data_IF_723072739757
#
_entry.id   IF_723072739757
#
_cell.length_a   1.000
_cell.length_b   1.000
_cell.length_c   1.000
_cell.angle_alpha   90.00
_cell.angle_beta   90.00
_cell.angle_gamma   90.00
#
_symmetry.space_group_name_H-M   'P 1'
#
loop_
_entity.id
_entity.type
_entity.pdbx_description
1 polymer ?
#
# COMPACT_ATOMS: atom_id res chain seq x y z
N UNK A 1 -9.47 6.77 3.37
CA UNK A 1 -9.00 7.50 4.54
C UNK A 1 -8.79 6.59 5.93
N UNK A 2 -8.07 7.08 6.54
CA UNK A 2 -7.76 6.44 7.88
C UNK A 2 -8.71 6.40 9.31
N UNK A 3 -8.88 5.52 10.31
CA UNK A 3 -9.99 5.82 11.22
C UNK A 3 -10.63 7.18 11.65
N UNK A 4 -8.71 7.77 11.69
CA UNK A 4 -8.71 8.93 12.59
C UNK A 4 -9.45 10.22 12.01
N UNK A 5 -8.61 10.39 10.59
CA UNK A 5 -8.75 11.09 9.48
C UNK A 5 -10.59 11.19 9.69
N UNK A 6 -11.20 10.08 9.42
CA UNK A 6 -12.93 9.98 9.47
C UNK A 6 -13.66 10.61 10.60
N UNK A 7 -13.00 10.11 11.64
CA UNK A 7 -13.73 10.44 13.09
C UNK A 7 -13.35 12.54 13.09
N UNK A 8 -12.45 12.97 12.59
CA UNK A 8 -12.41 14.54 12.36
C UNK A 8 -13.32 14.72 11.32
N UNK A 9 -14.08 14.17 10.46
CA UNK A 9 -15.15 14.73 9.43
C UNK A 9 -16.46 14.44 9.67
N UNK A 10 -16.64 13.19 10.28
CA UNK A 10 -18.09 12.46 11.04
C UNK A 10 -18.75 13.60 11.51
N UNK A 11 -19.80 13.57 11.35
CA UNK A 11 -20.95 14.29 12.17
C UNK A 11 -21.17 13.82 13.92
N UNK A 12 -21.05 14.71 14.71
CA UNK A 12 -21.44 13.98 15.95
C UNK A 12 -22.82 14.09 16.22
N UNK A 13 -23.32 13.36 17.06
CA UNK A 13 -24.63 13.54 17.61
C UNK A 13 -25.29 15.03 17.94
N UNK A 14 -26.81 15.16 17.42
CA UNK A 14 -27.23 16.78 18.05
C UNK A 14 -26.91 16.94 19.26
N UNK A 15 -26.37 17.96 20.00
CA UNK A 15 -26.54 18.78 20.95
C UNK A 15 -24.77 18.72 21.56
N UNK A 16 -24.12 17.94 21.01
CA UNK A 16 -22.78 17.31 21.66
C UNK A 16 -22.03 18.58 21.05
N UNK A 17 -21.08 19.46 21.78
CA UNK A 17 -20.21 20.14 21.27
C UNK A 17 -18.82 19.65 20.46
N UNK A 18 -18.58 19.94 19.45
CA UNK A 18 -17.50 19.86 18.29
C UNK A 18 -16.04 19.63 19.24
N UNK A 19 -15.61 18.78 20.23
CA UNK A 19 -14.42 18.69 20.79
C UNK A 19 -13.75 17.33 20.73
N UNK A 20 -12.12 17.30 20.29
CA UNK A 20 -11.43 16.15 20.84
C UNK A 20 -11.72 15.21 21.50
N UNK A 21 -12.38 15.99 22.63
CA UNK A 21 -12.71 14.16 23.86
C UNK A 21 -14.17 13.57 23.19
N UNK A 22 -15.36 14.43 22.52
CA UNK A 22 -16.61 13.87 22.09
C UNK A 22 -15.94 13.32 21.08
N UNK A 23 -15.34 13.81 19.86
CA UNK A 23 -14.78 12.72 18.67
C UNK A 23 -13.90 11.51 18.97
N UNK A 24 -13.41 11.29 20.22
CA UNK A 24 -12.51 10.32 20.71
C UNK A 24 -13.71 9.20 21.27
N UNK A 25 -14.79 9.59 22.02
CA UNK A 25 -15.55 8.89 22.37
C UNK A 25 -16.50 8.68 21.57
N UNK A 26 -17.00 9.57 20.45
CA UNK A 26 -17.38 8.82 19.42
C UNK A 26 -17.49 7.93 18.34
N UNK A 27 -15.61 7.63 18.40
CA UNK A 27 -15.15 7.37 17.02
C UNK A 27 -14.20 5.99 17.89
N UNK A 28 -14.22 6.03 19.01
CA UNK A 28 -13.25 5.59 19.85
C UNK A 28 -11.83 5.19 19.49
N UNK A 29 -10.94 6.32 19.13
CA UNK A 29 -9.82 6.97 18.43
C UNK A 29 -9.01 8.17 19.55
N UNK A 30 -8.06 7.61 20.07
CA UNK A 30 -7.55 8.24 21.25
C UNK A 30 -7.30 9.97 20.97
N UNK A 31 -7.63 11.16 21.19
CA UNK A 31 -7.55 11.97 21.50
C UNK A 31 -6.00 12.18 20.71
N UNK A 32 -5.08 11.81 21.22
CA UNK A 32 -3.65 12.35 20.90
C UNK A 32 -3.58 11.55 19.38
N UNK A 33 -4.34 10.94 19.02
CA UNK A 33 -4.20 10.46 17.70
C UNK A 33 -5.12 11.73 16.58
N UNK A 34 -6.30 12.15 17.41
CA UNK A 34 -6.99 12.87 16.59
C UNK A 34 -6.36 14.47 16.25
N UNK A 35 -5.42 14.95 17.55
CA UNK A 35 -4.62 15.70 17.28
C UNK A 35 -3.43 15.77 16.36
N UNK A 36 -2.74 14.79 15.98
CA UNK A 36 -1.68 14.41 14.81
C UNK A 36 -2.15 14.43 13.57
N UNK A 37 -3.83 13.82 13.58
CA UNK A 37 -4.00 14.16 12.25
C UNK A 37 -4.74 14.96 11.97
N UNK A 38 -5.15 15.76 12.69
CA UNK A 38 -5.65 17.68 12.45
C UNK A 38 -4.16 18.31 12.00
N UNK A 39 -2.87 17.93 12.74
CA UNK A 39 -1.58 18.78 12.90
C UNK A 39 -0.94 17.92 11.05
N UNK A 40 -1.48 17.41 10.69
CA UNK A 40 -1.52 17.13 9.35
C UNK A 40 -0.50 15.67 9.10
N UNK A 41 -0.19 15.09 10.47
CA UNK A 41 0.85 14.10 10.75
C UNK A 41 -0.05 12.48 10.00
N UNK A 42 0.84 12.04 9.10
CA UNK A 42 -0.02 10.92 8.14
C UNK A 42 -0.29 9.55 8.97
N UNK A 43 -0.81 8.64 8.63
CA UNK A 43 -1.08 7.50 9.04
C UNK A 43 -0.04 6.56 9.09
N UNK A 44 0.48 5.85 9.59
CA UNK A 44 1.30 4.91 9.95
C UNK A 44 1.11 3.92 8.38
N UNK A 45 0.11 3.57 7.93
CA UNK A 45 -0.23 2.89 6.99
C UNK A 45 0.15 3.58 5.68
N UNK A 46 -0.65 4.86 5.77
CA UNK A 46 0.08 5.61 4.66
C UNK A 46 1.30 6.29 4.19
N UNK A 47 2.44 5.96 5.69
CA UNK A 47 3.59 6.61 5.79
C UNK A 47 3.93 5.45 4.61
N UNK A 48 3.33 3.85 5.22
CA UNK A 48 4.13 2.71 4.64
C UNK A 48 4.33 2.43 3.56
N UNK A 49 2.73 3.04 3.10
CA UNK A 49 2.49 3.18 1.47
C UNK A 49 3.46 4.14 0.72
N UNK A 50 3.95 5.24 1.26
CA UNK A 50 4.63 6.49 0.33
C UNK A 50 6.32 5.64 0.42
N UNK A 51 6.71 4.71 1.52
CA UNK A 51 7.71 4.47 1.68
C UNK A 51 7.90 2.75 0.72
N UNK A 52 6.80 2.60 0.13
CA UNK A 52 7.27 1.27 -0.62
C UNK A 52 8.00 1.61 -2.10
N UNK A 53 8.53 0.37 -2.61
CA UNK A 53 9.31 1.27 -3.73
C UNK A 53 8.66 1.37 -4.93
N UNK A 54 7.33 0.86 -5.02
CA UNK A 54 6.20 1.17 -6.27
C UNK A 54 5.22 2.05 -5.58
N UNK A 55 4.68 2.76 -6.38
CA UNK A 55 3.26 3.14 -5.89
C UNK A 55 2.06 2.34 -5.70
N UNK A 56 1.03 1.85 -5.22
CA UNK A 56 -0.05 1.80 -5.28
C UNK A 56 -0.87 1.43 -6.85
N UNK A 57 -0.72 1.93 -6.94
CA UNK A 57 -0.79 1.83 -9.00
C UNK A 57 -0.24 0.79 -9.49
N UNK A 58 0.51 1.15 -9.46
CA UNK A 58 1.92 0.96 -9.67
C UNK A 58 2.43 -1.41 -9.50
N UNK A 59 2.16 -1.25 -8.35
CA UNK A 59 1.70 -2.78 -7.63
C UNK A 59 0.80 -3.40 -8.38
N UNK A 60 -0.30 -2.28 -8.69
CA UNK A 60 -1.81 -3.24 -8.92
C UNK A 60 -1.48 -3.72 -10.23
N UNK A 61 -0.83 -2.53 -11.02
CA UNK A 61 -0.83 -3.01 -13.33
C UNK A 61 0.96 -4.25 -12.59
N UNK A 62 1.17 -4.36 -11.26
CA UNK A 62 2.42 -5.70 -11.75
C UNK A 62 1.40 -6.82 -10.97
N UNK A 63 0.96 -6.60 -10.29
CA UNK A 63 -0.32 -7.66 -10.03
C UNK A 63 -1.22 -8.45 -11.57
N UNK A 64 -2.08 -7.39 -11.55
CA UNK A 64 -2.79 -7.51 -12.84
C UNK A 64 -1.73 -8.18 -14.21
N UNK A 65 -1.07 -7.82 -14.20
CA UNK A 65 -0.40 -8.30 -15.61
C UNK A 65 0.73 -9.58 -15.24
N UNK A 66 1.05 -9.92 -13.87
CA UNK A 66 1.52 -11.37 -13.75
C UNK A 66 0.19 -12.33 -13.52
N UNK A 67 -0.82 -12.03 -12.89
CA UNK A 67 -2.83 -12.87 -13.50
C UNK A 67 -2.63 -12.91 -14.36
N UNK A 68 -2.73 -11.98 -15.71
CA UNK A 68 -2.64 -12.33 -16.84
C UNK A 68 -2.11 -13.14 -17.52
N UNK A 69 -0.47 -13.04 -17.37
CA UNK A 69 0.09 -13.77 -17.66
C UNK A 69 0.28 -15.51 -17.10
N UNK A 70 -0.49 -15.96 -16.04
CA UNK A 70 -0.32 -16.83 -16.08
C UNK A 70 -2.04 -17.42 -16.14
N UNK A 71 -3.13 -16.49 -16.40
CA UNK A 71 -3.99 -17.02 -17.23
C UNK A 71 -4.05 -17.67 -18.38
N UNK A 72 -2.69 -17.27 -19.38
CA UNK A 72 -1.93 -17.34 -20.28
C UNK A 72 -1.54 -18.38 -20.51
N UNK A 73 -1.55 -19.41 -19.19
CA UNK A 73 -0.45 -20.16 -18.98
C UNK A 73 1.24 -20.46 -18.89
N UNK A 74 1.83 -18.89 -19.03
CA UNK A 74 2.96 -18.54 -18.78
C UNK A 74 3.80 -17.86 -17.34
N UNK A 75 3.53 -18.42 -16.16
CA UNK A 75 3.52 -17.90 -15.30
C UNK A 75 4.97 -17.48 -14.93
N UNK A 76 5.03 -16.14 -14.51
CA UNK A 76 6.39 -15.22 -14.18
C UNK A 76 7.33 -15.69 -12.85
N UNK A 77 8.39 -16.46 -13.34
CA UNK A 77 9.28 -16.42 -12.38
C UNK A 77 9.57 -15.26 -11.25
N UNK A 78 9.41 -15.89 -10.02
CA UNK A 78 10.05 -14.51 -8.80
C UNK A 78 11.28 -14.06 -9.27
N UNK A 79 12.02 -14.72 -9.77
CA UNK A 79 13.60 -13.75 -10.20
C UNK A 79 13.42 -12.58 -11.04
N UNK A 80 11.58 -12.80 -12.29
CA UNK A 80 11.71 -11.66 -13.14
C UNK A 80 11.20 -10.44 -12.31
N UNK A 81 10.38 -10.71 -11.39
CA UNK A 81 9.36 -9.72 -10.34
C UNK A 81 10.37 -9.01 -10.18
N UNK A 82 11.49 -8.79 -9.28
CA UNK A 82 12.52 -7.63 -9.64
C UNK A 82 12.54 -6.79 -10.32
N UNK A 83 13.12 -7.55 -11.55
CA UNK A 83 13.41 -6.98 -12.71
C UNK A 83 12.44 -5.76 -13.17
N UNK A 84 11.03 -6.80 -13.02
CA UNK A 84 9.54 -5.94 -13.33
C UNK A 84 9.41 -4.41 -12.49
N UNK A 85 9.49 -4.64 -11.60
CA UNK A 85 9.84 -3.87 -10.62
C UNK A 85 10.55 -2.15 -10.86
N UNK A 86 11.69 -2.88 -11.37
CA UNK A 86 12.89 -1.93 -11.69
C UNK A 86 12.48 -1.37 -12.78
N UNK A 87 12.32 -2.05 -13.54
CA UNK A 87 11.53 -1.47 -15.18
C UNK A 87 10.31 -0.61 -14.99
N UNK A 88 9.44 -0.80 -14.09
CA UNK A 88 8.34 0.22 -13.98
C UNK A 88 9.21 1.39 -12.92
N UNK A 89 9.62 1.37 -11.58
CA UNK A 89 10.54 2.29 -11.03
C UNK A 89 10.96 3.15 -11.70
N UNK A 90 12.14 2.68 -12.60
CA UNK A 90 12.80 3.35 -13.90
C UNK A 90 11.95 4.20 -14.73
N UNK A 91 10.94 3.77 -15.36
CA UNK A 91 9.95 4.67 -16.40
C UNK A 91 9.81 6.07 -15.89
N UNK A 92 8.96 5.91 -14.07
CA UNK A 92 8.66 6.54 -13.53
C UNK A 92 9.94 7.78 -13.15
N UNK A 93 11.23 7.30 -12.93
CA UNK A 93 12.09 8.40 -12.99
C UNK A 93 12.47 9.31 -14.02
N UNK A 94 12.35 10.36 -13.66
CA UNK A 94 13.03 11.46 -14.81
C UNK A 94 13.90 11.16 -14.77
N UNK A 95 14.69 11.48 -15.65
CA UNK A 95 16.32 11.16 -16.58
C UNK A 95 17.10 11.54 -14.99
N UNK A 96 16.87 12.68 -14.43
CA UNK A 96 17.33 13.22 -13.24
C UNK A 96 18.08 12.76 -11.96
N UNK A 97 17.03 11.07 -11.90
CA UNK A 97 17.82 10.40 -10.52
C UNK A 97 17.60 9.09 -10.63
N UNK A 98 19.29 8.67 -10.45
CA UNK A 98 19.06 7.09 -10.98
C UNK A 98 18.23 6.28 -9.79
N UNK A 99 17.57 5.63 -10.16
CA UNK A 99 16.84 4.35 -9.21
C UNK A 99 17.47 3.08 -9.18
N UNK A 100 17.61 2.99 -8.10
CA UNK A 100 18.46 1.78 -7.40
C UNK A 100 17.43 0.59 -7.52
N UNK A 101 18.10 -0.45 -7.91
CA UNK A 101 16.74 -1.85 -8.14
C UNK A 101 16.65 -2.21 -6.61
N UNK A 102 15.38 -3.10 -6.63
CA UNK A 102 15.08 -3.47 -5.23
C UNK A 102 15.58 -4.52 -4.80
N UNK A 103 15.71 -4.15 -3.17
CA UNK A 103 16.98 -4.89 -2.49
C UNK A 103 16.08 -6.81 -2.69
N UNK A 104 17.19 -7.44 -2.08
CA UNK A 104 16.46 -9.20 -2.16
C UNK A 104 15.43 -9.85 -1.84
N UNK A 105 14.95 -9.45 -0.41
CA UNK A 105 13.91 -9.35 0.23
C UNK A 105 12.30 -9.18 -0.51
N UNK A 106 12.44 -7.89 -1.20
CA UNK A 106 11.80 -7.44 -2.30
C UNK A 106 10.50 -7.92 -2.62
N UNK A 107 11.03 -9.08 -3.53
CA UNK A 107 9.34 -10.29 -4.35
C UNK A 107 9.09 -10.97 -3.05
N UNK A 108 9.72 -11.45 -1.85
CA UNK A 108 8.73 -11.64 -0.74
C UNK A 108 7.81 -10.86 -0.09
N UNK A 109 7.79 -9.57 0.30
CA UNK A 109 7.57 -8.76 0.63
C UNK A 109 5.98 -8.74 -0.52
N UNK A 110 6.59 -8.29 -1.17
CA UNK A 110 5.61 -8.23 -2.63
C UNK A 110 4.46 -9.06 -1.96
N UNK A 111 5.32 -10.50 -2.16
CA UNK A 111 4.37 -11.61 -2.16
C UNK A 111 3.59 -11.65 -1.28
N UNK A 112 3.92 -11.72 0.00
CA UNK A 112 3.35 -11.64 1.16
C UNK A 112 1.55 -10.43 1.50
N UNK A 113 1.99 -8.92 0.53
CA UNK A 113 1.07 -8.20 0.72
C UNK A 113 0.30 -8.25 -0.63
N UNK A 114 -0.12 -9.42 -1.40
CA UNK A 114 -0.80 -9.91 -2.51
C UNK A 114 -0.95 -11.03 -2.48
N UNK A 115 -1.23 -11.98 -1.69
CA UNK A 115 -2.47 -13.19 -1.50
C UNK A 115 -2.92 -13.84 -2.87
N UNK A 116 -3.35 -13.04 -3.68
CA UNK A 116 -4.06 -13.45 -4.45
C UNK A 116 -2.71 -14.18 -5.99
N UNK A 117 -1.86 -13.66 -5.30
CA UNK A 117 -0.83 -14.40 -6.06
C UNK A 117 0.05 -15.80 -5.48
N UNK A 118 -0.37 -15.78 -4.51
CA UNK A 118 0.00 -17.35 -3.55
C UNK A 118 -0.71 -18.18 -4.37
N UNK A 119 -2.13 -18.15 -4.69
CA UNK A 119 -3.13 -19.03 -4.06
C UNK A 119 -2.78 -19.23 -5.81
N UNK A 120 -1.87 -18.83 -6.60
CA UNK A 120 -2.07 -19.55 -8.14
C UNK A 120 -0.62 -19.17 -8.21
N UNK A 121 0.62 -19.72 -7.73
CA UNK A 121 1.71 -20.25 -7.56
C UNK A 121 1.49 -21.33 -7.82
N UNK A 122 0.88 -21.87 -9.66
CA UNK A 122 1.63 -23.45 -9.84
C UNK A 122 2.76 -24.03 -9.33
N UNK A 123 2.49 -24.99 -8.58
CA UNK A 123 4.33 -26.01 -8.41
C UNK A 123 4.39 -26.14 -9.50
N UNK A 124 5.82 -25.86 -10.17
CA UNK A 124 6.54 -26.73 -10.91
C UNK A 124 6.10 -28.11 -11.39
N UNK A 125 5.32 -28.94 -12.21
CA UNK A 125 5.69 -30.28 -12.13
C UNK A 125 7.12 -30.74 -12.43
N UNK A 126 8.03 -31.51 -11.29
CA UNK A 126 8.94 -32.07 -11.81
C UNK A 126 8.91 -33.23 -12.75
#
# INVERSE_FOLDING_TARGET
MDPASRALVQTLPLGVRDTYAARSEHSNVPISTLVHRRNGRRSREEQAQRQQYLSREEEKALVQFLLLMSNLGHPVRIKFIRLLAYSIARQRSTKTQPIKPPGKNWPKAFAERHPELQARKVKSID
#
